data_IF_571272110279
#
_entry.id   IF_571272110279
#
_cell.length_a   1.000
_cell.length_b   1.000
_cell.length_c   1.000
_cell.angle_alpha   90.00
_cell.angle_beta   90.00
_cell.angle_gamma   90.00
#
_symmetry.space_group_name_H-M   'P 1'
#
loop_
_entity.id
_entity.type
_entity.pdbx_description
1 polymer ?
#
# COMPACT_ATOMS: atom_id res chain seq x y z
N UNK A 1 2.29 27.25 5.02
CA UNK A 1 2.10 25.76 5.17
C UNK A 1 1.05 25.41 4.38
N UNK A 2 0.97 24.42 3.88
CA UNK A 2 -0.30 23.74 3.10
C UNK A 2 -1.60 23.48 4.55
N UNK A 3 -2.79 23.75 3.72
CA UNK A 3 -4.15 23.54 4.25
C UNK A 3 -4.35 22.18 4.32
N UNK A 4 -4.61 20.94 5.24
CA UNK A 4 -5.22 20.00 5.10
C UNK A 4 -6.40 19.61 4.05
N UNK A 5 -7.25 20.98 3.64
CA UNK A 5 -7.95 20.60 2.73
C UNK A 5 -7.71 20.97 1.22
N UNK A 6 -6.85 22.00 1.27
CA UNK A 6 -5.93 21.99 -0.07
C UNK A 6 -5.25 20.58 -0.39
N UNK A 7 -4.12 19.66 0.65
CA UNK A 7 -3.54 18.98 0.43
C UNK A 7 -4.61 17.51 0.22
N UNK A 8 -5.57 17.76 0.87
CA UNK A 8 -6.99 16.80 0.61
C UNK A 8 -7.39 16.82 -0.99
N UNK A 9 -7.41 18.10 -1.39
CA UNK A 9 -8.33 18.27 -2.44
C UNK A 9 -7.07 17.77 -3.61
N UNK A 10 -6.04 18.07 -3.56
CA UNK A 10 -4.93 17.42 -4.35
C UNK A 10 -4.58 16.15 -4.36
N UNK A 11 -4.50 15.50 -2.97
CA UNK A 11 -4.47 14.12 -2.91
C UNK A 11 -5.28 13.55 -3.31
N UNK A 12 -7.24 13.61 -3.73
CA UNK A 12 -8.10 13.23 -4.40
C UNK A 12 -7.87 13.49 -5.74
N UNK A 13 -7.58 14.20 -6.36
CA UNK A 13 -7.61 14.69 -7.75
C UNK A 13 -6.51 14.13 -8.46
N UNK A 14 -5.60 13.77 -7.63
CA UNK A 14 -4.02 13.23 -8.12
C UNK A 14 -4.44 11.11 -8.52
N UNK A 15 -5.76 11.11 -7.28
CA UNK A 15 -5.69 9.98 -7.15
C UNK A 15 -6.76 9.30 -8.28
N UNK A 16 -7.63 10.26 -8.59
CA UNK A 16 -8.97 10.25 -9.54
C UNK A 16 -8.21 9.74 -10.87
N UNK A 17 -7.61 11.05 -11.36
CA UNK A 17 -6.74 10.87 -12.55
C UNK A 17 -5.85 9.55 -12.56
N UNK A 18 -5.44 9.01 -11.79
CA UNK A 18 -4.55 7.94 -12.00
C UNK A 18 -5.35 6.64 -12.22
N UNK A 19 -6.21 6.52 -11.41
CA UNK A 19 -7.81 5.50 -11.37
C UNK A 19 -8.18 5.00 -12.52
N UNK A 20 -8.53 4.16 -12.46
CA UNK A 20 -8.89 3.30 -13.72
C UNK A 20 -10.24 2.25 -12.97
N UNK A 21 -11.75 1.71 -14.22
CA UNK A 21 -12.54 1.33 -13.45
C UNK A 21 -13.35 1.42 -11.82
N UNK A 22 -13.46 0.26 -11.06
CA UNK A 22 -13.87 0.85 -9.70
C UNK A 22 -13.94 1.05 -8.85
N UNK A 23 -12.12 1.18 -9.03
CA UNK A 23 -11.66 2.07 -8.03
C UNK A 23 -11.75 3.89 -8.48
N UNK A 24 -11.65 4.24 -9.55
CA UNK A 24 -12.05 5.28 -10.34
C UNK A 24 -13.72 5.72 -9.49
N UNK A 25 -14.76 4.93 -9.77
CA UNK A 25 -16.44 5.03 -9.80
C UNK A 25 -16.08 5.20 -8.08
N UNK A 26 -15.77 4.62 -7.46
CA UNK A 26 -15.27 4.90 -5.79
C UNK A 26 -14.88 6.02 -5.80
N UNK A 27 -13.87 6.39 -6.04
CA UNK A 27 -13.00 7.81 -5.50
C UNK A 27 -14.16 8.84 -6.26
N UNK A 28 -14.71 8.87 -7.09
CA UNK A 28 -15.78 9.86 -7.92
C UNK A 28 -17.09 10.31 -6.68
N UNK A 29 -17.56 9.02 -5.80
CA UNK A 29 -18.85 9.05 -4.74
C UNK A 29 -17.94 9.82 -3.93
N UNK A 30 -16.76 9.87 -3.18
CA UNK A 30 -15.78 10.55 -2.44
C UNK A 30 -15.63 9.36 -1.77
N UNK A 31 -14.36 10.02 -0.62
CA UNK A 31 -14.52 8.91 0.66
C UNK A 31 -15.32 8.75 1.61
N UNK A 32 -15.63 7.68 2.05
CA UNK A 32 -16.45 7.64 3.07
C UNK A 32 -16.42 8.26 4.16
N UNK A 33 -17.27 8.01 5.59
CA UNK A 33 -17.14 8.98 6.67
C UNK A 33 -16.15 8.60 7.76
N UNK A 34 -15.71 7.12 8.06
CA UNK A 34 -14.66 7.00 8.42
C UNK A 34 -13.19 7.07 7.84
N UNK A 35 -13.38 6.80 6.87
CA UNK A 35 -11.87 7.38 5.79
C UNK A 35 -11.69 8.69 5.71
N UNK A 36 -12.32 9.44 5.64
CA UNK A 36 -12.62 10.83 6.05
C UNK A 36 -11.73 11.68 7.32
N UNK A 37 -12.40 10.58 8.18
CA UNK A 37 -12.35 10.83 9.75
C UNK A 37 -11.02 10.54 9.93
N UNK A 38 -10.22 9.39 9.20
CA UNK A 38 -9.02 8.69 9.03
C UNK A 38 -8.16 9.79 8.61
N UNK A 39 -8.23 10.25 7.42
CA UNK A 39 -7.28 11.34 6.44
C UNK A 39 -6.89 12.67 7.68
N UNK A 40 -8.28 12.85 8.14
CA UNK A 40 -8.20 14.11 8.51
C UNK A 40 -7.58 14.32 10.16
N UNK A 41 -8.09 13.61 11.00
CA UNK A 41 -8.20 13.60 12.19
C UNK A 41 -6.86 12.77 12.82
N UNK A 42 -6.35 11.51 11.95
CA UNK A 42 -5.34 10.37 12.65
C UNK A 42 -4.20 10.92 11.74
N UNK A 43 -4.25 10.77 9.99
CA UNK A 43 -3.01 10.59 9.46
C UNK A 43 -2.82 11.84 9.22
N UNK A 44 -3.35 13.25 8.43
CA UNK A 44 -2.46 14.64 8.61
C UNK A 44 -1.97 15.37 9.91
N UNK A 45 -2.48 14.81 11.10
CA UNK A 45 -2.05 15.68 11.87
C UNK A 45 -0.66 14.67 12.17
N UNK A 46 -0.92 13.29 12.14
CA UNK A 46 0.34 12.68 12.34
C UNK A 46 1.72 12.30 11.91
N UNK A 47 1.28 12.63 10.18
CA UNK A 47 2.54 12.49 9.22
C UNK A 47 2.76 13.91 8.78
N UNK A 48 1.34 14.47 8.37
CA UNK A 48 1.73 16.05 7.59
C UNK A 48 1.86 16.04 6.42
N UNK A 49 1.96 14.75 5.26
CA UNK A 49 1.60 14.80 3.68
C UNK A 49 0.89 13.46 4.14
N UNK A 50 0.57 13.25 2.07
CA UNK A 50 -0.30 12.09 2.02
C UNK A 50 0.70 11.40 1.00
N UNK A 51 2.06 11.79 0.82
CA UNK A 51 2.63 10.94 0.21
C UNK A 51 2.77 9.93 0.16
N UNK A 52 3.25 8.39 -1.03
CA UNK A 52 2.90 7.14 -0.26
C UNK A 52 1.53 6.95 0.54
N UNK A 53 0.40 7.33 0.60
CA UNK A 53 -0.77 6.95 0.53
C UNK A 53 -1.35 6.69 -0.21
N UNK A 54 -2.49 6.06 -0.51
CA UNK A 54 -3.31 5.45 -1.60
C UNK A 54 -4.69 5.30 -0.74
N UNK A 55 -5.88 5.78 -1.37
CA UNK A 55 -7.24 5.73 -1.19
C UNK A 55 -7.69 4.83 -2.08
N UNK A 56 -8.53 3.50 -1.65
CA UNK A 56 -9.79 2.86 -1.92
C UNK A 56 -8.65 2.54 -3.05
N UNK A 57 -7.30 1.76 -2.77
CA UNK A 57 -6.50 0.85 -3.40
C UNK A 57 -7.18 -0.65 -3.56
N UNK A 58 -6.98 -0.93 -5.10
CA UNK A 58 -7.79 -2.53 -5.41
C UNK A 58 -6.30 -3.34 -5.19
N UNK A 59 -7.19 -4.69 -4.12
CA UNK A 59 -6.46 -6.04 -4.20
C UNK A 59 -7.16 -7.20 -4.88
N UNK A 60 -6.40 -8.19 -5.19
CA UNK A 60 -6.59 -9.14 -5.87
C UNK A 60 -7.06 -9.78 -4.47
N UNK A 61 -8.76 -10.43 -4.50
CA UNK A 61 -9.46 -11.31 -3.77
C UNK A 61 -9.05 -12.53 -4.57
N UNK A 62 -8.63 -13.79 -4.00
CA UNK A 62 -8.82 -15.17 -4.63
C UNK A 62 -9.91 -15.97 -4.51
N UNK A 63 -10.81 -15.33 -3.84
CA UNK A 63 -12.31 -15.98 -3.77
C UNK A 63 -13.05 -14.65 -4.60
N UNK A 64 -13.49 -13.67 -4.83
CA UNK A 64 -13.68 -12.13 -5.19
C UNK A 64 -13.57 -11.60 -6.29
N UNK A 65 -12.21 -11.65 -6.84
CA UNK A 65 -11.85 -11.20 -7.41
C UNK A 65 -11.11 -9.97 -7.61
N UNK A 66 -11.45 -8.97 -6.78
CA UNK A 66 -10.81 -7.38 -6.36
C UNK A 66 -11.75 -7.08 -5.37
N UNK A 67 -11.08 -6.37 -4.27
CA UNK A 67 -11.52 -6.02 -3.01
C UNK A 67 -10.90 -4.55 -3.03
N UNK A 68 -11.15 -3.13 -2.18
CA UNK A 68 -10.78 -1.71 -2.07
C UNK A 68 -10.22 -2.20 -0.69
N UNK A 69 -9.27 -1.81 -0.07
CA UNK A 69 -8.66 -1.07 0.79
C UNK A 69 -8.82 0.12 1.33
N UNK A 70 -9.50 0.74 2.47
CA UNK A 70 -9.62 2.23 2.56
C UNK A 70 -8.57 2.87 2.18
N UNK A 71 -7.28 3.01 3.01
CA UNK A 71 -6.43 3.51 2.61
C UNK A 71 -4.60 2.62 2.68
N UNK A 72 -4.11 2.41 1.72
CA UNK A 72 -2.60 1.62 1.63
C UNK A 72 -1.86 2.91 1.99
N UNK A 73 -0.42 2.53 2.64
CA UNK A 73 0.54 3.34 2.66
C UNK A 73 1.74 2.32 1.54
N UNK A 74 2.46 2.62 0.71
CA UNK A 74 3.12 1.84 -0.47
C UNK A 74 4.74 2.47 0.13
N UNK A 75 4.99 2.09 1.04
CA UNK A 75 7.16 2.33 1.22
C UNK A 75 7.53 1.59 0.97
N UNK A 76 8.32 1.00 -0.10
CA UNK A 76 9.34 -0.24 -0.13
C UNK A 76 10.06 -0.32 1.57
N UNK A 77 10.59 -1.20 1.86
CA UNK A 77 9.70 -2.85 1.30
C UNK A 77 8.54 -3.01 1.84
N UNK A 78 7.78 -2.30 2.63
CA UNK A 78 6.94 -2.62 3.85
C UNK A 78 5.33 -1.89 2.80
N UNK A 79 4.25 -2.93 2.73
CA UNK A 79 3.06 -2.83 2.44
C UNK A 79 1.85 -2.51 3.50
N UNK A 80 1.41 -1.27 3.97
CA UNK A 80 0.49 -1.41 5.30
C UNK A 80 -1.10 -0.78 5.07
N UNK A 81 -1.95 -1.63 5.14
CA UNK A 81 -3.01 -1.29 5.08
C UNK A 81 -4.02 -0.70 6.22
N UNK A 82 -4.73 0.35 6.11
CA UNK A 82 -5.38 1.20 7.36
C UNK A 82 -7.04 0.89 6.51
N UNK A 83 -7.56 0.48 7.55
CA UNK A 83 -9.14 0.13 7.48
C UNK A 83 -10.05 1.61 8.54
N UNK A 84 -10.76 1.59 8.30
CA UNK A 84 -11.38 2.10 9.26
C UNK A 84 -12.79 1.94 8.99
N UNK A 85 -13.07 1.11 10.14
CA UNK A 85 -14.27 0.22 10.36
C UNK A 85 -15.82 1.36 11.60
N UNK A 86 -16.82 0.56 11.08
CA UNK A 86 -17.85 1.53 11.26
C UNK A 86 -18.31 0.09 12.73
N UNK A 87 -18.71 0.33 14.06
CA UNK A 87 -19.38 -0.60 14.49
C UNK A 87 -21.11 -0.74 14.10
N UNK A 88 -21.68 -1.83 13.86
CA UNK A 88 -22.58 -2.20 13.39
C UNK A 88 -23.47 -2.93 14.21
N UNK A 89 -23.79 -3.13 15.71
CA UNK A 89 -24.21 -4.37 15.89
C UNK A 89 -25.21 -5.27 15.81
N UNK A 90 -26.26 -4.58 15.21
CA UNK A 90 -26.89 -5.71 15.00
C UNK A 90 -27.06 -5.57 12.66
N UNK A 91 -26.44 -5.07 12.59
CA UNK A 91 -26.27 -5.51 11.13
C UNK A 91 -25.06 -6.17 9.98
N UNK A 92 -24.24 -7.36 11.14
CA UNK A 92 -23.74 -8.05 10.67
C UNK A 92 -23.78 -9.50 10.47
N UNK A 93 -24.47 -9.16 9.20
CA UNK A 93 -24.51 -10.60 8.68
C UNK A 93 -23.35 -11.80 9.20
N UNK A 94 -23.16 -12.70 9.64
CA UNK A 94 -22.23 -13.42 10.77
C UNK A 94 -21.37 -14.17 9.18
N UNK A 95 -22.08 -13.95 8.09
CA UNK A 95 -20.86 -14.52 7.34
C UNK A 95 -19.99 -13.20 6.39
N UNK A 96 -20.72 -11.97 6.73
CA UNK A 96 -20.02 -11.16 5.85
C UNK A 96 -18.61 -10.51 6.67
N UNK A 97 -19.03 -10.67 8.76
CA UNK A 97 -17.88 -10.76 9.95
C UNK A 97 -16.87 -11.73 9.51
N UNK A 98 -16.95 -13.10 9.06
CA UNK A 98 -16.06 -13.87 8.88
C UNK A 98 -15.73 -13.69 7.60
N UNK A 99 -16.17 -13.35 6.58
CA UNK A 99 -15.54 -12.85 5.12
C UNK A 99 -14.24 -11.63 5.78
N UNK A 100 -14.78 -10.81 6.30
CA UNK A 100 -13.78 -9.74 6.43
C UNK A 100 -12.83 -9.89 7.65
N UNK A 101 -12.65 -10.81 8.75
CA UNK A 101 -11.80 -11.61 9.38
C UNK A 101 -10.74 -12.52 8.45
N UNK A 102 -11.42 -12.93 7.79
CA UNK A 102 -10.81 -14.08 6.41
C UNK A 102 -9.56 -13.28 5.77
N UNK A 103 -10.36 -12.16 5.08
CA UNK A 103 -9.89 -11.30 4.26
C UNK A 103 -8.65 -11.03 4.72
N UNK A 104 -8.47 -10.42 5.77
CA UNK A 104 -7.73 -9.54 6.98
C UNK A 104 -6.44 -10.57 7.09
N UNK A 105 -6.71 -11.85 7.25
CA UNK A 105 -6.15 -13.17 7.62
C UNK A 105 -5.26 -13.33 6.29
N UNK A 106 -6.11 -13.08 4.87
CA UNK A 106 -5.17 -13.34 3.72
C UNK A 106 -4.41 -12.32 3.43
N UNK A 107 -4.42 -10.99 3.94
CA UNK A 107 -3.65 -9.69 3.69
C UNK A 107 -2.52 -10.14 4.60
N UNK A 108 -2.61 -10.32 5.14
CA UNK A 108 -1.44 -10.69 6.52
C UNK A 108 -0.66 -11.78 5.72
N UNK A 109 -0.99 -13.06 5.28
CA UNK A 109 -0.02 -14.27 5.05
C UNK A 109 0.45 -13.98 3.54
N UNK A 110 -0.19 -12.34 2.84
CA UNK A 110 0.18 -12.24 1.91
C UNK A 110 1.53 -10.94 2.49
N UNK A 111 2.11 -10.58 3.85
CA UNK A 111 2.53 -10.10 3.43
C UNK A 111 2.74 -8.71 3.83
N UNK A 112 1.20 -8.12 4.29
CA UNK A 112 0.83 -6.93 4.93
C UNK A 112 0.84 -6.66 5.95
N UNK A 113 0.91 -5.36 6.31
CA UNK A 113 0.43 -5.30 7.97
C UNK A 113 -0.61 -4.23 7.71
N UNK A 114 -1.35 -4.85 8.68
CA UNK A 114 -3.12 -4.77 8.94
C UNK A 114 -2.86 -4.07 10.23
N UNK A 115 -3.80 -2.86 9.57
CA UNK A 115 -4.16 -1.85 11.29
C UNK A 115 -5.25 -1.43 10.83
N UNK A 116 -6.42 -1.68 11.61
CA UNK A 116 -7.72 -1.39 11.92
C UNK A 116 -8.01 -0.36 13.42
N UNK A 117 -9.08 1.00 12.33
CA UNK A 117 -9.34 1.82 13.62
C UNK A 117 -10.75 2.15 13.32
N UNK A 118 -11.28 1.62 14.22
CA UNK A 118 -12.86 1.69 14.50
C UNK A 118 -13.47 3.26 14.35
N UNK A 119 -14.22 3.72 13.62
CA UNK A 119 -15.01 5.44 13.96
C UNK A 119 -14.89 6.15 15.16
N UNK A 120 -15.23 5.14 16.59
CA UNK A 120 -15.16 5.66 17.40
C UNK A 120 -13.32 6.35 18.18
N UNK A 121 -12.69 5.41 17.18
CA UNK A 121 -11.48 5.62 18.19
C UNK A 121 -11.01 7.11 17.23
N UNK A 122 -11.20 7.27 15.73
CA UNK A 122 -10.78 7.98 14.92
C UNK A 122 -11.78 9.31 15.32
N UNK A 123 -12.85 9.49 15.91
CA UNK A 123 -13.35 10.80 16.65
C UNK A 123 -13.34 11.07 18.03
N UNK A 124 -13.30 9.85 18.55
CA UNK A 124 -13.22 10.26 20.40
C UNK A 124 -11.82 9.78 20.85
N UNK A 125 -11.12 9.00 20.18
CA UNK A 125 -9.73 9.10 20.42
C UNK A 125 -8.35 9.40 19.36
N UNK A 126 -8.34 10.72 18.57
CA UNK A 126 -7.81 10.35 17.22
C UNK A 126 -6.39 10.74 17.54
N UNK A 127 -6.06 11.42 19.19
CA UNK A 127 -4.45 11.23 19.71
C UNK A 127 -3.80 9.89 19.98
N UNK A 128 -4.85 9.36 20.05
CA UNK A 128 -3.96 7.81 20.33
C UNK A 128 -3.92 7.34 18.80
N UNK A 129 -4.52 6.97 18.10
CA UNK A 129 -4.16 6.62 16.43
C UNK A 129 -3.25 7.21 16.27
N UNK A 130 -2.89 8.63 16.47
CA UNK A 130 -1.59 9.46 15.67
C UNK A 130 -0.39 9.28 16.33
N UNK A 131 -0.09 8.64 17.91
CA UNK A 131 0.72 8.08 18.27
C UNK A 131 1.08 6.90 17.65
N UNK A 132 0.18 6.16 17.59
CA UNK A 132 0.62 4.56 16.63
C UNK A 132 0.78 4.42 15.63
N UNK A 133 0.23 5.71 14.74
CA UNK A 133 0.93 5.48 13.48
C UNK A 133 2.02 6.52 13.17
N UNK A 134 2.28 6.96 14.46
CA UNK A 134 4.01 7.28 14.33
C UNK A 134 4.87 6.49 15.04
N UNK A 135 4.31 5.38 16.33
CA UNK A 135 4.71 4.21 16.38
C UNK A 135 5.12 3.21 14.88
N UNK A 136 4.00 3.23 14.24
CA UNK A 136 4.41 2.17 13.16
C UNK A 136 5.16 2.73 12.17
N UNK A 137 5.51 3.91 11.57
CA UNK A 137 6.17 4.35 10.63
C UNK A 137 7.40 4.68 11.65
N UNK A 138 7.90 4.83 12.93
CA UNK A 138 9.10 4.34 13.55
C UNK A 138 9.75 2.59 13.42
N UNK A 139 8.78 2.30 13.44
CA UNK A 139 9.04 0.79 14.33
C UNK A 139 9.40 0.44 12.74
N UNK A 140 8.21 0.55 11.57
CA UNK A 140 9.00 -0.01 10.17
C UNK A 140 10.05 0.50 9.07
N UNK A 141 9.92 2.01 9.50
CA UNK A 141 10.90 2.80 8.63
C UNK A 141 11.87 3.64 9.75
N UNK A 142 11.69 3.53 10.68
CA UNK A 142 12.85 4.45 11.61
C UNK A 142 14.13 3.88 12.13
N UNK A 143 14.58 2.67 11.23
CA UNK A 143 15.46 1.85 11.65
C UNK A 143 16.09 2.16 10.17
N UNK A 144 15.50 1.78 9.03
CA UNK A 144 16.04 2.24 7.79
C UNK A 144 16.73 3.43 7.50
N UNK A 145 16.80 4.04 8.12
CA UNK A 145 18.38 4.86 7.81
C UNK A 145 19.20 4.69 7.23
N UNK A 146 19.90 3.69 6.91
CA UNK A 146 21.10 2.84 6.51
C UNK A 146 20.36 2.46 5.39
N UNK A 147 19.61 1.69 4.79
CA UNK A 147 19.56 0.67 3.88
C UNK A 147 18.72 1.80 2.66
N UNK A 148 17.71 2.75 3.23
CA UNK A 148 17.09 3.86 2.04
C UNK A 148 18.17 4.25 1.68
N UNK A 149 19.22 5.01 2.61
CA UNK A 149 21.01 5.87 1.71
C UNK A 149 21.20 5.08 0.60
N UNK A 150 21.37 3.55 0.71
CA UNK A 150 21.84 3.11 -0.06
C UNK A 150 20.58 3.22 -1.71
N UNK A 151 19.68 3.31 -1.62
CA UNK A 151 18.45 3.26 -3.06
C UNK A 151 18.45 4.35 -3.73
N UNK A 152 18.70 4.73 -4.89
CA UNK A 152 18.44 5.69 -6.30
C UNK A 152 16.74 5.93 -6.06
N UNK A 153 16.64 7.33 -6.46
CA UNK A 153 15.34 7.90 -6.97
C UNK A 153 14.71 6.83 -7.65
N UNK A 154 15.00 6.11 -8.60
CA UNK A 154 14.84 5.34 -9.83
C UNK A 154 14.77 3.75 -8.98
N UNK A 155 15.51 3.77 -7.88
CA UNK A 155 14.89 2.28 -7.48
C UNK A 155 14.04 1.97 -6.71
N UNK A 156 13.83 3.16 -5.68
CA UNK A 156 12.85 3.63 -5.10
C UNK A 156 11.43 3.44 -5.76
N UNK A 157 11.51 4.13 -6.82
CA UNK A 157 10.29 4.45 -8.04
C UNK A 157 10.02 2.71 -8.74
N UNK A 158 10.95 1.85 -8.50
CA UNK A 158 10.61 0.78 -9.61
C UNK A 158 10.17 -0.69 -7.99
N UNK A 159 10.43 -0.40 -6.95
CA UNK A 159 10.23 -1.11 -5.85
C UNK A 159 8.27 -0.66 -5.35
N UNK A 160 8.26 0.92 -5.78
CA UNK A 160 6.77 1.06 -5.76
C UNK A 160 6.03 0.75 -6.71
N UNK A 161 6.73 0.84 -7.72
CA UNK A 161 5.87 0.08 -9.05
C UNK A 161 5.41 -1.74 -8.96
N UNK A 162 6.59 -2.06 -8.32
CA UNK A 162 6.25 -3.05 -7.97
C UNK A 162 5.24 -3.99 -7.14
N UNK A 163 5.75 -2.67 -6.00
CA UNK A 163 4.60 -3.16 -4.39
C UNK A 163 3.00 -2.63 -4.97
N UNK A 164 3.11 -2.06 -5.79
CA UNK A 164 1.76 -1.26 -6.16
C UNK A 164 0.71 -2.51 -7.24
N UNK A 165 1.65 -3.41 -7.89
CA UNK A 165 1.05 -4.08 -8.92
C UNK A 165 0.80 -5.41 -7.99
N UNK A 166 1.95 -5.92 -6.82
CA UNK A 166 1.34 -6.91 -6.19
C UNK A 166 1.56 -8.43 -6.73
N UNK A 167 1.56 -8.61 -7.79
CA UNK A 167 2.26 -9.28 -9.08
C UNK A 167 3.56 -9.35 -10.08
N UNK A 168 4.22 -10.55 -10.17
CA UNK A 168 5.78 -10.47 -10.92
C UNK A 168 4.74 -9.13 -12.31
N UNK A 169 6.38 -8.98 -12.54
CA UNK A 169 6.22 -7.92 -13.57
C UNK A 169 7.65 -7.99 -14.34
N UNK A 170 7.46 -7.82 -15.75
CA UNK A 170 8.68 -7.80 -16.93
C UNK A 170 9.33 -6.48 -16.79
N UNK A 171 10.81 -6.74 -17.51
CA UNK A 171 11.64 -5.47 -17.75
C UNK A 171 11.31 -4.38 -18.55
N UNK A 172 10.05 -5.00 -19.36
CA UNK A 172 9.29 -4.51 -20.30
C UNK A 172 8.55 -3.19 -19.71
N UNK A 173 7.78 -3.42 -18.54
CA UNK A 173 6.59 -2.75 -17.93
C UNK A 173 7.51 -1.62 -16.67
N UNK A 174 8.32 -2.67 -16.22
CA UNK A 174 9.60 -1.72 -15.55
C UNK A 174 10.20 -0.33 -16.18
N UNK A 175 10.36 -0.64 -17.75
CA UNK A 175 11.17 0.20 -18.21
C UNK A 175 10.49 1.51 -18.65
N UNK A 176 8.79 0.96 -18.90
CA UNK A 176 7.97 1.86 -19.74
C UNK A 176 7.36 2.48 -18.39
N UNK A 177 7.47 2.13 -16.94
CA UNK A 177 7.37 3.05 -15.63
C UNK A 177 8.19 3.96 -15.54
N UNK A 178 9.68 3.66 -15.37
CA UNK A 178 10.82 4.41 -15.46
C UNK A 178 11.13 5.32 -16.30
N UNK A 179 10.43 5.39 -17.29
CA UNK A 179 10.44 6.37 -18.88
C UNK A 179 11.89 6.18 -18.64
N UNK A 180 12.63 4.88 -18.99
CA UNK A 180 13.80 4.40 -19.49
C UNK A 180 13.87 3.21 -20.75
N UNK A 181 14.94 3.03 -21.17
CA UNK A 181 15.39 1.92 -21.84
C UNK A 181 15.23 0.50 -21.12
N UNK A 182 15.10 -0.18 -21.33
CA UNK A 182 14.87 -2.17 -21.19
C UNK A 182 16.06 -2.52 -20.13
N UNK A 183 17.18 -1.78 -21.11
CA UNK A 183 18.77 -1.95 -20.68
C UNK A 183 18.85 -1.42 -19.88
N UNK A 184 18.68 0.09 -19.46
CA UNK A 184 18.73 0.60 -18.26
C UNK A 184 17.95 0.36 -17.54
N UNK A 185 16.85 0.00 -17.85
CA UNK A 185 16.49 -0.87 -16.28
C UNK A 185 16.69 -1.98 -15.64
N UNK A 186 17.35 -2.73 -16.02
CA UNK A 186 17.76 -4.03 -16.02
C UNK A 186 18.79 -3.74 -15.38
N UNK A 187 20.02 -2.69 -15.40
CA UNK A 187 20.78 -2.52 -14.18
C UNK A 187 20.14 -2.40 -13.04
N UNK A 188 19.25 -1.63 -12.51
CA UNK A 188 18.88 -0.94 -11.91
C UNK A 188 17.57 -2.46 -10.90
N UNK A 189 17.23 -2.96 -12.11
CA UNK A 189 16.53 -4.37 -11.56
C UNK A 189 17.74 -5.42 -10.75
N UNK A 190 19.26 -5.61 -11.49
CA UNK A 190 19.63 -6.67 -10.88
C UNK A 190 20.20 -5.95 -9.95
N UNK A 191 20.21 -4.89 -9.59
CA UNK A 191 21.11 -3.55 -8.25
C UNK A 191 20.01 -4.51 -7.12
N UNK A 192 18.17 -3.88 -7.41
CA UNK A 192 17.08 -4.63 -6.63
C UNK A 192 18.00 -6.00 -5.50
N UNK A 193 17.65 -6.91 -6.91
CA UNK A 193 17.67 -8.47 -6.38
C UNK A 193 18.86 -8.08 -5.77
N UNK A 194 20.23 -8.01 -5.96
CA UNK A 194 21.22 -7.97 -5.20
C UNK A 194 21.50 -7.45 -3.59
N UNK A 195 20.37 -6.21 -3.77
CA UNK A 195 19.77 -5.79 -2.69
C UNK A 195 18.75 -6.49 -1.38
N UNK A 196 18.19 -7.89 -2.29
CA UNK A 196 17.24 -8.60 -1.88
C UNK A 196 15.74 -7.61 -1.57
N UNK A 197 15.91 -6.52 -2.20
CA UNK A 197 14.34 -6.47 -2.68
C UNK A 197 13.10 -6.84 -3.71
N UNK A 198 13.95 -7.56 -4.81
CA UNK A 198 13.33 -7.90 -5.88
C UNK A 198 13.95 -9.23 -5.69
N UNK A 199 12.63 -10.41 -6.06
CA UNK A 199 13.16 -11.93 -6.92
C UNK A 199 12.66 -12.52 -8.33
N UNK A 200 13.72 -12.76 -8.72
CA UNK A 200 13.27 -13.65 -10.35
C UNK A 200 12.49 -14.03 -10.11
N UNK A 201 11.15 -14.00 -10.64
CA UNK A 201 9.78 -14.54 -10.84
C UNK A 201 9.19 -15.85 -11.91
N UNK A 202 10.18 -15.44 -12.94
CA UNK A 202 10.36 -16.58 -13.92
C UNK A 202 11.82 -16.93 -14.67
N UNK A 203 11.92 -17.98 -15.56
CA UNK A 203 12.85 -17.92 -15.99
C UNK A 203 14.59 -18.51 -15.66
N UNK A 204 15.11 -19.51 -15.96
CA UNK A 204 15.95 -20.35 -15.52
C UNK A 204 17.16 -19.23 -15.70
N UNK A 205 17.57 -19.15 -17.29
CA UNK A 205 18.66 -18.79 -18.22
C UNK A 205 18.63 -17.48 -18.30
N UNK A 206 17.27 -16.84 -18.25
CA UNK A 206 17.34 -15.84 -18.89
C UNK A 206 15.96 -15.49 -17.97
N UNK A 207 16.09 -14.01 -17.06
CA UNK A 207 15.13 -13.76 -15.98
C UNK A 207 13.82 -12.77 -17.05
N UNK A 208 12.88 -13.64 -16.90
CA UNK A 208 11.79 -13.37 -17.79
C UNK A 208 10.81 -11.98 -16.83
N UNK A 209 10.66 -11.82 -15.61
CA UNK A 209 9.92 -11.18 -14.37
C UNK A 209 10.27 -11.57 -13.50
N UNK A 210 10.06 -10.32 -12.60
CA UNK A 210 10.53 -10.04 -11.27
C UNK A 210 9.41 -9.66 -10.58
N UNK A 211 9.65 -10.41 -9.09
CA UNK A 211 8.76 -9.73 -8.23
C UNK A 211 9.18 -9.26 -7.06
N UNK A 212 8.90 -7.89 -5.96
CA UNK A 212 9.37 -7.43 -5.12
C UNK A 212 9.57 -9.16 -3.83
N UNK A 213 10.64 -9.03 -3.32
CA UNK A 213 10.68 -9.60 -2.32
C UNK A 213 10.39 -8.95 -0.95
N UNK A 214 9.74 -9.99 -0.26
CA UNK A 214 9.34 -9.66 1.31
C UNK A 214 9.93 -10.52 2.12
N UNK A 215 10.88 -9.64 2.77
CA UNK A 215 11.49 -10.78 4.18
C UNK A 215 10.81 -11.76 4.57
N UNK A 216 9.95 -11.48 4.65
CA UNK A 216 8.65 -12.82 5.59
C UNK A 216 7.84 -13.36 4.64
N UNK A 217 8.52 -13.29 3.30
CA UNK A 217 7.12 -14.25 2.82
C UNK A 217 7.89 -15.66 2.04
N UNK A 218 9.03 -16.01 3.12
CA UNK A 218 9.73 -17.33 2.81
C UNK A 218 8.09 -18.61 3.70
N UNK A 219 7.15 -18.43 2.85
CA UNK A 219 6.53 -20.03 2.93
C UNK A 219 6.93 -20.62 1.95
N UNK A 220 7.89 -21.31 1.65
CA UNK A 220 8.15 -22.38 1.12
C UNK A 220 7.28 -23.54 1.05
N UNK A 221 6.59 -23.77 0.28
CA UNK A 221 5.57 -24.88 0.34
C UNK A 221 3.97 -24.31 0.83
N UNK A 222 2.54 -24.35 0.59
CA UNK A 222 1.75 -25.07 0.61
C UNK A 222 0.62 -24.62 -1.10
#
# INVERSE_FOLDING_TARGET
MMSFERAYAQFLEKHLDEARGMRRERLLKGLGYGEKLFAKNAWWPAIGSFDHLYPEFMVRDVKRGYRLIDFVYLRPPHRIAFEADGYHPHQLDRYAFDDDRERQNMLVLDGWKVFRYTIDQLKDRPKEVQRQLQQIMGTFYGKQGMEQALLTPKELSLLQFAGSRGDAFTPQEAAEWLGLTVRQTLAYLHRLVDKGHLIPASGEKRIRSYMISYPDADLESM
#
